data_IF_399047894142
#
_entry.id   IF_399047894142
#
_cell.length_a   1.000
_cell.length_b   1.000
_cell.length_c   1.000
_cell.angle_alpha   90.00
_cell.angle_beta   90.00
_cell.angle_gamma   90.00
#
_symmetry.space_group_name_H-M   'P 1'
#
loop_
_entity.id
_entity.type
_entity.pdbx_description
1 polymer ?
#
# COMPACT_ATOMS: atom_id res chain seq x y z
N UNK A 1 39.31 24.65 31.94
CA UNK A 1 40.07 24.60 31.26
C UNK A 1 40.26 23.05 31.14
N UNK A 2 41.20 22.19 30.27
CA UNK A 2 41.43 22.53 28.96
C UNK A 2 40.29 21.33 28.54
N UNK A 3 40.71 20.10 27.25
CA UNK A 3 41.35 20.66 25.65
C UNK A 3 40.40 20.44 24.60
N UNK A 4 40.18 21.13 23.33
CA UNK A 4 39.95 21.04 22.63
C UNK A 4 40.69 19.67 21.96
N UNK A 5 40.10 18.74 21.37
CA UNK A 5 40.81 17.76 20.06
C UNK A 5 39.84 18.42 18.30
N UNK A 6 40.88 19.16 18.04
CA UNK A 6 40.60 18.82 16.45
C UNK A 6 40.39 17.88 15.41
N UNK A 7 39.97 17.42 15.02
CA UNK A 7 39.59 16.41 14.22
C UNK A 7 39.81 16.93 12.58
N UNK A 8 40.35 16.26 11.92
CA UNK A 8 40.69 16.53 10.40
C UNK A 8 39.36 16.45 9.39
N UNK A 9 39.42 17.34 8.68
CA UNK A 9 38.42 17.59 6.89
C UNK A 9 38.76 16.75 6.32
N UNK A 10 38.02 15.62 6.29
CA UNK A 10 38.98 14.53 4.84
C UNK A 10 38.12 15.50 3.89
N UNK A 11 38.39 16.00 2.73
CA UNK A 11 38.22 15.84 1.67
C UNK A 11 37.82 14.80 0.77
N UNK A 12 36.86 13.98 0.41
CA UNK A 12 37.14 13.07 -0.74
C UNK A 12 36.39 13.92 -1.90
N UNK A 13 36.60 13.52 -2.80
CA UNK A 13 36.23 14.06 -4.25
C UNK A 13 34.75 13.78 -4.72
N UNK A 14 34.20 14.36 -5.11
CA UNK A 14 33.20 14.14 -6.37
C UNK A 14 33.43 13.18 -7.74
N UNK A 15 32.77 12.49 -7.13
CA UNK A 15 33.22 11.27 -8.58
C UNK A 15 31.83 11.66 -9.35
N UNK A 16 32.18 12.65 -10.55
CA UNK A 16 30.86 12.82 -11.27
C UNK A 16 30.31 11.79 -12.07
N UNK A 17 29.48 10.42 -11.85
CA UNK A 17 29.49 9.41 -12.79
C UNK A 17 28.25 10.02 -14.37
N UNK A 18 28.31 10.72 -15.03
CA UNK A 18 27.37 10.66 -16.07
C UNK A 18 27.16 9.58 -16.88
N UNK A 19 25.74 9.02 -16.26
CA UNK A 19 25.24 7.70 -16.75
C UNK A 19 24.19 8.29 -17.81
N UNK A 20 24.34 7.52 -19.04
CA UNK A 20 23.50 7.69 -20.22
C UNK A 20 22.30 7.06 -19.77
N UNK A 21 21.30 8.12 -21.06
CA UNK A 21 20.28 7.72 -21.16
C UNK A 21 19.70 7.00 -22.11
N UNK A 22 19.32 5.79 -21.53
CA UNK A 22 19.06 4.82 -22.37
C UNK A 22 16.93 4.91 -22.59
N UNK A 23 16.77 5.17 -23.76
CA UNK A 23 15.78 5.73 -24.02
C UNK A 23 15.08 4.52 -25.26
N UNK A 24 15.01 3.35 -24.28
CA UNK A 24 14.15 1.91 -25.41
C UNK A 24 12.79 2.27 -25.75
N UNK A 25 13.19 2.78 -27.16
CA UNK A 25 11.31 3.09 -27.57
C UNK A 25 10.92 1.47 -28.27
N UNK A 26 10.15 0.65 -27.40
CA UNK A 26 9.70 0.00 -27.98
C UNK A 26 8.56 -0.32 -28.97
N UNK A 27 8.55 -0.11 -30.17
CA UNK A 27 7.40 -0.19 -31.00
C UNK A 27 7.21 -1.82 -31.16
N UNK A 28 5.41 -2.02 -30.51
CA UNK A 28 5.03 -2.69 -30.98
C UNK A 28 4.00 -2.95 -31.41
N UNK A 29 3.82 -2.97 -33.05
CA UNK A 29 3.44 -3.22 -33.81
C UNK A 29 3.20 -4.97 -34.39
N UNK A 30 1.65 -5.09 -34.04
CA UNK A 30 1.06 -6.39 -34.37
C UNK A 30 -0.10 -6.06 -35.31
N UNK A 31 -0.23 -6.58 -36.59
CA UNK A 31 -1.24 -6.61 -37.04
C UNK A 31 -1.55 -7.92 -37.13
N UNK A 32 -3.07 -8.59 -36.71
CA UNK A 32 -3.93 -7.92 -37.53
C UNK A 32 -4.79 -9.49 -38.59
N UNK A 33 -6.20 -9.70 -37.56
CA UNK A 33 -6.51 -10.79 -38.46
C UNK A 33 -7.66 -10.96 -38.47
N UNK A 34 -8.73 -10.87 -39.60
CA UNK A 34 -10.17 -11.00 -38.89
C UNK A 34 -10.38 -12.25 -38.39
N UNK A 35 -11.11 -12.98 -37.51
CA UNK A 35 -11.80 -13.83 -37.69
C UNK A 35 -13.11 -13.49 -38.48
N UNK A 36 -13.51 -14.06 -39.05
CA UNK A 36 -14.88 -13.81 -40.01
C UNK A 36 -15.78 -15.50 -39.27
N UNK A 37 -16.65 -14.46 -38.29
CA UNK A 37 -17.72 -15.12 -37.69
C UNK A 37 -18.95 -15.70 -38.57
N UNK A 38 -18.67 -16.94 -39.01
CA UNK A 38 -20.23 -17.23 -40.01
C UNK A 38 -21.61 -17.22 -39.36
N UNK A 39 -22.21 -16.26 -39.52
CA UNK A 39 -23.59 -16.86 -39.30
C UNK A 39 -23.90 -18.18 -39.53
N UNK A 40 -24.32 -18.53 -38.79
CA UNK A 40 -24.96 -19.84 -38.82
C UNK A 40 -26.44 -20.10 -38.79
N UNK A 41 -27.94 -19.29 -39.66
CA UNK A 41 -28.81 -19.01 -39.03
C UNK A 41 -29.79 -20.79 -39.03
N UNK A 42 -29.57 -21.11 -37.88
CA UNK A 42 -30.57 -22.03 -37.24
C UNK A 42 -30.46 -22.55 -35.70
N UNK A 43 -30.93 -22.31 -34.77
CA UNK A 43 -31.88 -23.44 -33.60
C UNK A 43 -32.17 -22.90 -32.81
N UNK A 44 -33.73 -23.35 -32.44
CA UNK A 44 -34.52 -23.46 -31.74
C UNK A 44 -34.76 -22.18 -30.51
N UNK A 45 -36.28 -21.55 -30.50
CA UNK A 45 -36.45 -20.62 -29.61
C UNK A 45 -36.96 -21.64 -28.32
N UNK A 46 -35.72 -22.09 -27.55
CA UNK A 46 -35.56 -22.42 -26.34
C UNK A 46 -36.79 -21.82 -25.11
N UNK A 47 -37.92 -22.27 -25.00
CA UNK A 47 -38.82 -21.65 -23.83
C UNK A 47 -38.73 -22.06 -22.79
N UNK A 48 -37.66 -21.22 -22.04
CA UNK A 48 -37.03 -20.95 -20.58
C UNK A 48 -37.49 -19.36 -20.64
N UNK A 49 -38.45 -19.20 -19.88
CA UNK A 49 -38.96 -17.98 -18.94
C UNK A 49 -38.40 -18.74 -17.55
N UNK A 50 -37.18 -18.71 -17.10
CA UNK A 50 -36.73 -18.77 -16.29
C UNK A 50 -36.80 -17.05 -15.41
N UNK A 51 -37.94 -16.61 -15.36
CA UNK A 51 -38.55 -15.51 -14.88
C UNK A 51 -37.30 -14.56 -14.58
N UNK A 52 -37.39 -13.29 -15.20
CA UNK A 52 -35.93 -12.24 -14.69
C UNK A 52 -36.19 -12.20 -12.91
N UNK A 53 -35.46 -12.31 -12.41
CA UNK A 53 -35.04 -12.31 -11.51
C UNK A 53 -34.56 -10.74 -11.12
N UNK A 54 -35.23 -9.73 -11.46
CA UNK A 54 -35.02 -8.58 -11.57
C UNK A 54 -34.14 -8.21 -10.35
N UNK A 55 -32.82 -8.53 -10.33
CA UNK A 55 -32.51 -8.37 -8.65
C UNK A 55 -32.68 -6.84 -8.68
N UNK A 56 -33.80 -6.56 -7.47
CA UNK A 56 -34.14 -5.55 -7.27
C UNK A 56 -33.00 -4.34 -6.50
N UNK A 57 -32.49 -3.35 -7.79
CA UNK A 57 -31.73 -2.04 -7.34
C UNK A 57 -31.78 -1.69 -6.27
N UNK A 58 -32.83 -1.47 -5.43
CA UNK A 58 -33.14 -0.61 -4.52
C UNK A 58 -32.44 -1.94 -2.97
N UNK A 59 -31.47 -3.00 -3.06
CA UNK A 59 -30.65 -3.36 -2.45
C UNK A 59 -29.94 -2.33 -1.34
N UNK A 60 -30.71 -2.09 0.01
CA UNK A 60 -30.35 -1.28 1.08
C UNK A 60 -28.74 -0.73 1.02
N UNK A 61 -28.53 0.38 0.75
CA UNK A 61 -27.05 1.00 0.85
C UNK A 61 -25.89 0.61 2.08
N UNK A 62 -27.05 0.41 3.06
CA UNK A 62 -26.66 0.40 4.44
C UNK A 62 -25.85 -1.35 4.27
N UNK A 63 -26.69 -2.26 3.89
CA UNK A 63 -26.11 -3.83 3.71
C UNK A 63 -25.02 -4.07 2.65
N UNK A 64 -25.34 -2.94 2.03
CA UNK A 64 -23.65 -3.11 0.65
C UNK A 64 -22.56 -2.53 1.52
N UNK A 65 -23.06 -1.48 2.40
CA UNK A 65 -21.88 -1.51 3.11
C UNK A 65 -21.15 -2.09 4.47
N UNK A 66 -22.46 -3.27 5.14
CA UNK A 66 -22.08 -4.09 5.89
C UNK A 66 -21.28 -5.08 5.24
N UNK A 67 -21.70 -5.54 4.37
CA UNK A 67 -21.14 -6.80 2.78
C UNK A 67 -20.04 -6.47 2.75
N UNK A 68 -19.57 -5.29 2.56
CA UNK A 68 -17.76 -4.64 1.97
C UNK A 68 -17.11 -4.65 3.52
N UNK A 69 -18.11 -4.30 4.82
CA UNK A 69 -17.03 -4.45 5.85
C UNK A 69 -16.62 -6.20 6.29
N UNK A 70 -17.54 -7.16 6.11
CA UNK A 70 -16.87 -8.37 5.87
C UNK A 70 -16.14 -8.78 5.03
N UNK A 71 -15.84 -8.30 4.00
CA UNK A 71 -14.55 -8.81 3.22
C UNK A 71 -13.12 -8.42 3.85
N UNK A 72 -12.39 -9.87 3.89
CA UNK A 72 -11.23 -9.21 4.19
C UNK A 72 -10.10 -7.83 3.36
N UNK A 73 -9.30 -7.37 3.94
CA UNK A 73 -8.55 -6.40 3.62
C UNK A 73 -7.27 -7.08 3.00
N UNK A 74 -7.42 -7.37 1.41
CA UNK A 74 -6.60 -8.09 0.58
C UNK A 74 -5.97 -6.97 0.08
N UNK A 75 -4.57 -6.41 -0.23
CA UNK A 75 -4.58 -5.59 -1.32
C UNK A 75 -4.43 -5.99 -2.73
N UNK A 76 -4.91 -5.43 -3.77
CA UNK A 76 -5.29 -6.29 -5.15
C UNK A 76 -3.87 -5.89 -6.06
N UNK A 77 -4.07 -6.34 -6.89
CA UNK A 77 -2.63 -6.73 -7.79
C UNK A 77 -2.42 -4.99 -8.55
N UNK A 78 -3.55 -4.61 -8.97
CA UNK A 78 -3.69 -3.51 -9.10
C UNK A 78 -3.25 -1.98 -7.73
N UNK A 79 -3.96 -2.66 -7.00
CA UNK A 79 -3.80 -1.42 -5.76
C UNK A 79 -1.76 -1.46 -5.40
N UNK A 80 -1.80 -2.91 -5.76
CA UNK A 80 -0.36 -3.66 -5.40
C UNK A 80 0.93 -2.50 -6.12
N UNK A 81 0.52 -2.57 -7.74
CA UNK A 81 0.80 -2.27 -8.36
C UNK A 81 1.33 -0.36 -8.73
N UNK A 82 -0.26 -0.17 -8.44
CA UNK A 82 -0.38 1.46 -8.40
C UNK A 82 0.58 2.07 -7.02
N UNK A 83 0.26 1.21 -5.76
CA UNK A 83 0.89 1.29 -4.69
C UNK A 83 2.65 1.78 -4.77
N UNK A 84 3.27 0.62 -5.44
CA UNK A 84 4.69 0.39 -5.72
C UNK A 84 5.28 1.82 -6.56
N UNK A 85 4.11 1.92 -7.50
CA UNK A 85 4.47 3.06 -8.36
C UNK A 85 4.40 4.54 -8.40
N UNK A 86 3.37 4.60 -7.22
CA UNK A 86 3.60 5.71 -6.23
C UNK A 86 4.74 6.17 -5.39
N UNK A 87 4.70 5.07 -4.12
CA UNK A 87 5.95 5.26 -3.45
C UNK A 87 7.18 4.28 -3.37
N UNK A 88 7.61 4.63 -5.42
CA UNK A 88 8.86 4.07 -5.17
C UNK A 88 9.67 5.50 -5.48
N UNK A 89 8.79 6.81 -5.63
CA UNK A 89 9.64 8.31 -5.82
C UNK A 89 10.02 8.80 -5.00
N UNK A 90 9.82 8.21 -3.61
CA UNK A 90 10.40 8.63 -2.78
C UNK A 90 10.73 7.56 -1.49
N UNK A 91 12.32 7.28 -0.86
CA UNK A 91 12.91 6.37 -0.96
C UNK A 91 12.82 6.57 1.34
N UNK A 92 12.94 5.77 1.80
CA UNK A 92 13.09 5.72 3.66
C UNK A 92 12.82 4.71 4.26
N UNK A 93 12.75 5.05 5.90
CA UNK A 93 13.10 3.64 6.71
C UNK A 93 11.33 3.49 7.03
N UNK A 94 10.81 2.43 6.94
CA UNK A 94 9.66 2.32 7.54
C UNK A 94 9.40 0.82 7.84
N UNK A 95 8.40 0.40 9.47
CA UNK A 95 7.98 -0.41 9.70
C UNK A 95 6.49 -0.12 9.87
N UNK A 96 6.18 -1.49 9.84
CA UNK A 96 4.67 -1.94 9.96
C UNK A 96 4.27 -2.80 11.15
N UNK A 97 3.11 -2.63 11.77
CA UNK A 97 2.68 -3.03 12.82
C UNK A 97 1.39 -3.72 13.00
N UNK A 98 0.98 -5.06 13.47
CA UNK A 98 -0.49 -5.54 13.31
C UNK A 98 -0.55 -5.58 14.96
N UNK A 99 -2.00 -5.62 15.37
CA UNK A 99 -2.35 -6.54 16.34
C UNK A 99 -2.06 -7.95 16.17
N UNK A 100 -1.34 -8.64 17.11
CA UNK A 100 -0.50 -9.95 17.21
C UNK A 100 -1.99 -11.07 16.94
N UNK A 101 -3.41 -11.01 17.68
CA UNK A 101 -4.23 -11.83 17.28
C UNK A 101 -5.72 -11.70 16.38
N UNK A 102 -4.89 -10.60 15.61
CA UNK A 102 -5.55 -10.72 14.33
C UNK A 102 -4.82 -10.67 12.79
N UNK A 103 -5.59 -12.19 12.71
CA UNK A 103 -4.84 -12.98 11.43
C UNK A 103 -5.01 -11.70 10.00
N UNK A 104 -6.18 -11.05 9.89
CA UNK A 104 -6.32 -9.88 8.39
C UNK A 104 -5.52 -9.34 8.59
N UNK A 105 -5.57 -8.15 9.58
CA UNK A 105 -3.97 -7.68 9.88
C UNK A 105 -2.84 -7.67 9.79
N UNK A 106 -2.25 -8.84 10.08
CA UNK A 106 -1.60 -9.50 10.37
C UNK A 106 -0.87 -9.79 8.39
N UNK A 107 -1.75 -10.12 7.43
CA UNK A 107 -1.83 -10.74 6.29
C UNK A 107 -2.00 -9.65 5.17
N UNK A 108 -2.76 -8.47 5.79
CA UNK A 108 -2.43 -6.57 5.20
C UNK A 108 -1.23 -6.79 5.40
N UNK A 109 -0.64 -6.54 6.40
CA UNK A 109 0.60 -5.65 6.50
C UNK A 109 1.39 -6.58 5.90
N UNK A 110 2.01 -7.90 5.81
CA UNK A 110 3.20 -8.39 5.51
C UNK A 110 2.65 -7.91 3.94
N UNK A 111 1.50 -8.27 3.05
CA UNK A 111 1.12 -7.78 2.13
C UNK A 111 2.00 -6.29 1.67
N UNK A 112 1.46 -5.19 2.07
CA UNK A 112 2.23 -4.08 2.16
C UNK A 112 3.42 -4.09 2.49
N UNK A 113 3.97 -4.60 3.24
CA UNK A 113 5.41 -4.60 3.48
C UNK A 113 6.43 -4.59 2.22
N UNK A 114 5.54 -6.17 1.76
CA UNK A 114 6.31 -6.83 0.47
C UNK A 114 6.46 -5.35 -0.35
N UNK A 115 5.11 -4.67 -0.41
CA UNK A 115 5.18 -3.68 -1.57
C UNK A 115 5.75 -2.27 -1.78
N UNK A 116 6.55 -2.32 -0.31
CA UNK A 116 6.94 -1.22 0.08
C UNK A 116 9.18 -1.59 -0.08
N UNK A 117 8.58 -3.10 -0.10
CA UNK A 117 10.41 -3.81 -0.16
C UNK A 117 10.50 -3.89 -1.70
N UNK A 118 9.48 -4.08 -2.55
CA UNK A 118 9.42 -4.32 -4.52
C UNK A 118 10.02 -2.69 -4.27
N UNK A 119 9.14 -1.50 -3.74
CA UNK A 119 9.83 -0.08 -3.98
C UNK A 119 10.72 0.48 -3.51
N UNK A 120 12.03 -0.50 -3.08
CA UNK A 120 12.88 -0.27 -2.71
C UNK A 120 13.34 1.03 -1.11
N UNK A 121 12.11 0.51 -0.55
CA UNK A 121 12.47 0.99 0.72
C UNK A 121 13.12 0.39 1.44
N UNK A 122 13.71 0.84 3.01
CA UNK A 122 14.68 -0.01 3.94
C UNK A 122 13.18 -0.20 4.67
N UNK A 123 12.62 -1.19 4.49
CA UNK A 123 11.59 -1.86 5.65
C UNK A 123 11.87 -2.74 6.96
N UNK A 124 11.42 -2.78 8.32
CA UNK A 124 11.98 -3.10 9.46
C UNK A 124 10.86 -4.36 9.61
N UNK A 125 11.12 -5.61 10.31
CA UNK A 125 10.32 -6.98 10.76
C UNK A 125 9.34 -5.78 10.69
N UNK A 126 8.00 -7.04 10.85
CA UNK A 126 6.86 -6.62 10.84
C UNK A 126 6.45 -6.79 12.71
N UNK A 127 6.22 -6.13 13.39
CA UNK A 127 6.01 -6.12 15.17
C UNK A 127 3.96 -6.55 14.94
N UNK A 128 4.05 -7.78 15.37
CA UNK A 128 2.74 -8.38 15.63
C UNK A 128 3.01 -7.81 17.13
N UNK A 129 2.37 -7.03 17.87
CA UNK A 129 2.05 -6.49 19.61
C UNK A 129 0.70 -6.65 19.61
N UNK A 130 0.43 -6.00 20.91
CA UNK A 130 -0.79 -5.28 21.99
C UNK A 130 -0.97 -3.87 21.35
N UNK A 131 -0.84 -3.82 20.50
CA UNK A 131 -1.21 -2.13 20.40
C UNK A 131 -3.02 -1.56 20.48
N UNK A 132 -3.08 -0.45 20.95
CA UNK A 132 -4.50 0.11 21.10
C UNK A 132 -5.62 -0.38 19.57
N UNK A 133 -6.66 -0.48 19.76
CA UNK A 133 -8.05 -1.10 18.59
C UNK A 133 -8.13 0.65 18.07
N UNK A 134 -6.91 0.81 17.04
CA UNK A 134 -7.24 1.82 15.78
C UNK A 134 -8.56 1.08 15.06
N UNK A 135 -9.85 1.79 14.79
CA UNK A 135 -10.84 1.49 14.03
C UNK A 135 -10.62 1.35 12.18
N UNK A 136 -10.71 0.08 11.67
CA UNK A 136 -10.59 0.49 10.46
C UNK A 136 -9.25 0.84 9.38
N UNK A 137 -9.35 1.96 9.76
CA UNK A 137 -7.98 2.71 8.97
C UNK A 137 -6.71 2.70 9.54
N UNK A 138 -6.20 2.51 8.22
CA UNK A 138 -4.53 2.25 8.57
C UNK A 138 -3.80 3.91 9.32
N UNK A 139 -2.94 4.32 10.55
CA UNK A 139 -2.99 5.18 11.01
C UNK A 139 -1.13 5.22 10.87
N UNK A 140 -0.75 6.31 10.67
CA UNK A 140 0.43 6.83 10.57
C UNK A 140 1.18 7.46 11.38
N UNK A 141 2.59 7.08 11.70
CA UNK A 141 3.55 7.47 12.93
C UNK A 141 4.81 7.59 12.64
N UNK A 142 5.71 8.61 13.26
CA UNK A 142 6.71 8.92 12.93
C UNK A 142 7.88 9.16 13.56
N UNK A 143 8.89 8.30 14.29
CA UNK A 143 10.12 9.12 15.14
C UNK A 143 10.56 10.19 14.87
N UNK A 144 10.38 10.74 13.86
CA UNK A 144 11.21 11.91 13.54
C UNK A 144 10.31 13.11 12.95
N UNK A 145 10.87 14.25 13.38
CA UNK A 145 10.00 15.48 12.79
C UNK A 145 9.76 15.48 11.42
N UNK A 146 11.17 15.56 10.75
CA UNK A 146 11.72 15.46 9.67
C UNK A 146 10.54 14.54 8.41
N UNK A 147 10.44 13.33 9.51
CA UNK A 147 9.67 12.26 8.21
C UNK A 147 8.35 12.60 8.52
N UNK A 148 7.20 13.70 8.93
CA UNK A 148 6.44 14.51 8.41
C UNK A 148 6.10 14.22 7.34
N UNK A 149 6.21 14.98 6.58
CA UNK A 149 6.51 15.08 4.78
C UNK A 149 6.07 13.69 3.77
N UNK A 150 7.48 12.60 4.53
CA UNK A 150 7.69 11.22 3.91
C UNK A 150 6.17 10.88 4.47
N UNK A 151 5.87 10.65 5.53
CA UNK A 151 4.63 10.12 6.16
C UNK A 151 3.39 10.75 5.16
N UNK A 152 2.96 12.29 5.38
CA UNK A 152 1.82 12.76 4.29
C UNK A 152 2.00 11.72 3.11
N UNK A 153 3.24 11.91 2.93
CA UNK A 153 3.37 11.48 1.05
C UNK A 153 3.15 9.64 0.97
N UNK A 154 3.16 9.28 1.89
CA UNK A 154 3.16 7.35 1.99
C UNK A 154 1.23 7.53 2.20
N UNK A 155 0.90 8.45 2.95
CA UNK A 155 -0.61 8.92 3.46
C UNK A 155 -1.33 8.91 2.16
N UNK A 156 -1.11 9.69 1.41
CA UNK A 156 -1.90 10.46 0.13
C UNK A 156 -1.38 8.54 -1.30
N UNK A 157 -0.52 8.39 -1.14
CA UNK A 157 -0.52 6.55 -1.71
C UNK A 157 -1.08 5.81 -1.32
N UNK A 158 -1.70 5.69 -0.40
CA UNK A 158 -2.38 5.02 0.44
C UNK A 158 -3.94 5.51 -0.07
N UNK A 159 -4.03 6.31 0.15
CA UNK A 159 -5.52 6.99 0.12
C UNK A 159 -5.76 7.18 -1.57
N UNK A 160 -4.83 6.98 -2.47
CA UNK A 160 -4.61 7.30 -3.68
C UNK A 160 -5.15 5.52 -4.35
N UNK A 161 -4.92 4.92 -3.47
CA UNK A 161 -5.33 3.06 -3.76
C UNK A 161 -6.73 3.08 -3.14
N UNK A 162 -7.16 3.91 -2.39
CA UNK A 162 -8.92 3.67 -1.57
C UNK A 162 -8.75 3.40 -0.87
N UNK A 163 -7.11 2.77 0.15
CA UNK A 163 -6.64 2.46 1.78
C UNK A 163 -7.15 4.10 2.24
N UNK A 164 -8.38 3.90 3.21
CA UNK A 164 -8.36 4.97 4.34
C UNK A 164 -6.55 5.04 5.35
N UNK A 165 -6.31 6.30 4.84
CA UNK A 165 -5.02 6.34 5.87
C UNK A 165 -5.10 7.80 6.58
N UNK A 166 -4.80 7.59 8.00
CA UNK A 166 -4.90 8.99 8.76
C UNK A 166 -2.94 9.28 9.75
N UNK A 167 -2.94 10.50 9.85
CA UNK A 167 -1.89 10.47 10.34
C UNK A 167 -2.53 11.19 11.75
N UNK A 168 -2.42 10.54 12.98
CA UNK A 168 -2.94 10.75 13.90
C UNK A 168 -1.97 10.66 15.35
N UNK A 169 -1.50 11.18 16.26
CA UNK A 169 -0.67 11.47 17.13
C UNK A 169 -0.78 9.94 17.95
N UNK A 170 0.01 9.51 17.34
CA UNK A 170 -0.03 8.08 18.49
C UNK A 170 0.47 8.71 19.83
N UNK A 171 0.36 7.83 20.81
CA UNK A 171 0.55 8.25 22.26
C UNK A 171 1.76 6.87 22.78
N UNK A 172 2.65 7.63 23.22
CA UNK A 172 3.98 6.97 23.12
C UNK A 172 4.60 5.46 24.32
N UNK A 173 3.27 5.19 24.50
CA UNK A 173 2.89 3.51 25.44
C UNK A 173 1.72 3.12 24.58
N UNK A 174 1.50 2.93 23.23
CA UNK A 174 0.42 2.31 22.83
C UNK A 174 1.02 1.35 21.44
N UNK A 175 2.59 1.31 21.47
CA UNK A 175 3.51 0.25 21.08
C UNK A 175 4.28 -0.53 21.88
N UNK A 176 4.36 -1.58 21.57
CA UNK A 176 5.55 -2.51 21.83
C UNK A 176 6.66 -2.97 21.55
N UNK A 177 8.02 -2.93 21.99
CA UNK A 177 9.37 -2.94 21.34
C UNK A 177 10.10 -1.73 20.80
N UNK A 178 11.34 -1.78 20.54
CA UNK A 178 12.41 -1.21 19.97
C UNK A 178 11.41 -0.28 19.00
N UNK A 179 11.62 0.99 18.83
CA UNK A 179 11.16 1.75 18.17
C UNK A 179 12.89 2.41 17.26
N UNK A 180 13.29 2.54 16.14
CA UNK A 180 14.16 3.32 15.27
C UNK A 180 14.06 4.42 15.22
N UNK A 181 14.92 5.12 15.09
CA UNK A 181 15.29 6.87 15.20
C UNK A 181 14.65 7.36 13.00
N UNK A 182 14.06 8.39 13.01
CA UNK A 182 14.07 9.17 11.63
C UNK A 182 13.40 8.07 10.93
N UNK A 183 12.26 7.32 11.55
CA UNK A 183 11.05 6.37 10.56
C UNK A 183 9.92 6.61 10.63
N UNK A 184 9.27 6.06 9.58
CA UNK A 184 8.22 6.33 9.39
C UNK A 184 7.42 4.63 10.02
N UNK A 185 5.94 4.41 10.45
CA UNK A 185 5.50 3.77 11.46
C UNK A 185 4.14 3.07 11.18
N UNK A 186 3.65 2.49 10.10
CA UNK A 186 2.38 1.80 9.74
C UNK A 186 1.77 0.74 10.75
N UNK A 187 0.58 1.65 11.26
CA UNK A 187 -0.11 0.46 12.19
C UNK A 187 -1.70 0.55 11.59
N UNK A 188 -1.67 -1.25 11.35
CA UNK A 188 -3.18 -1.69 10.73
C UNK A 188 -3.81 -2.19 12.06
N UNK A 189 -5.36 -1.12 11.98
CA UNK A 189 -5.87 -1.79 13.13
C UNK A 189 -7.27 -2.39 12.87
N UNK A 190 -7.56 -2.87 13.75
CA UNK A 190 -8.81 -3.96 13.33
C UNK A 190 -10.17 -3.59 12.55
N UNK A 191 -10.65 -4.16 11.24
CA UNK A 191 -11.40 -3.95 10.54
C UNK A 191 -12.49 -4.04 11.83
N UNK A 192 -13.96 -3.51 11.84
CA UNK A 192 -14.71 -3.49 12.60
C UNK A 192 -15.62 -4.61 12.03
#
# INVERSE_FOLDING_TARGET
MPRYKKSATLLLGTATVVGAIFTVLSFFQKEGTDLVVNNSPASINTINQVGDNIINNNMDPTLIADLNALQPRILSAEQRSALITQISKHKGRIGFYSKFMDGESADFVDSLSSAFVDAGWQVFPVNRSSTNDYPGYVNLFVTGERQRIAANFVCNALTNISIDCRAEKMEEATMAGTRELDAIYVVVGRKR
#
